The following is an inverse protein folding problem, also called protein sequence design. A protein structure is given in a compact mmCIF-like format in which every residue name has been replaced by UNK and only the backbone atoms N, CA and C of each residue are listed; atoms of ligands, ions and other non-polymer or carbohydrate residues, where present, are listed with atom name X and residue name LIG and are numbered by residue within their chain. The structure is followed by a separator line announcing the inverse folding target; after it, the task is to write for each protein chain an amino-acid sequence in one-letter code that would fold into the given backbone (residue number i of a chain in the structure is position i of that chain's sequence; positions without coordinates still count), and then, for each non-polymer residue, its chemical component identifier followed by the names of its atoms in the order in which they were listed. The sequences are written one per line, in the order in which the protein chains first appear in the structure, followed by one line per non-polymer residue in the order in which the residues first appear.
data_IF_627372755430
#
_entry.id   IF_627372755430
#
_cell.length_a   1.000
_cell.length_b   1.000
_cell.length_c   1.000
_cell.angle_alpha   90.00
_cell.angle_beta   90.00
_cell.angle_gamma   90.00
#
_symmetry.space_group_name_H-M   'P 1'
#
loop_
_entity.id
_entity.type
_entity.pdbx_description
1 polymer ?
#
# COMPACT_ATOMS: atom_id res chain seq x y z
N UNK A 1 11.62 -60.46 60.23
CA UNK A 1 10.78 -59.58 59.97
C UNK A 1 11.45 -58.53 58.83
N UNK A 2 11.59 -58.74 57.55
CA UNK A 2 12.19 -58.25 56.18
C UNK A 2 11.52 -58.14 54.94
N UNK A 3 9.94 -57.61 54.65
CA UNK A 3 9.28 -57.67 53.39
C UNK A 3 8.46 -56.14 53.22
N UNK A 4 8.45 -55.64 53.65
CA UNK A 4 7.43 -53.92 53.89
C UNK A 4 8.32 -52.67 52.52
N UNK A 5 9.66 -52.91 52.14
CA UNK A 5 10.63 -51.93 52.08
C UNK A 5 9.95 -51.57 50.71
N UNK A 6 10.23 -52.82 49.91
CA UNK A 6 9.89 -53.11 48.44
C UNK A 6 9.02 -52.31 47.25
N UNK A 7 7.67 -52.55 47.76
CA UNK A 7 6.51 -51.53 47.52
C UNK A 7 6.20 -50.42 47.52
N UNK A 8 6.98 -49.83 48.66
CA UNK A 8 6.69 -48.15 48.69
C UNK A 8 7.61 -47.50 47.46
N UNK A 9 8.92 -48.28 47.44
CA UNK A 9 9.70 -48.26 46.20
C UNK A 9 9.34 -48.19 45.01
N UNK A 10 8.61 -49.02 44.50
CA UNK A 10 7.72 -48.81 43.16
C UNK A 10 6.92 -48.15 42.94
N UNK A 11 5.98 -47.78 44.20
CA UNK A 11 4.94 -46.71 44.00
C UNK A 11 5.85 -45.33 43.69
N UNK A 12 7.10 -45.17 44.34
CA UNK A 12 7.42 -43.97 44.42
C UNK A 12 7.57 -43.47 42.89
N UNK A 13 8.64 -44.83 42.46
CA UNK A 13 9.02 -44.47 40.98
C UNK A 13 7.63 -44.37 40.05
N UNK A 14 6.59 -45.54 40.33
CA UNK A 14 5.60 -45.10 39.39
C UNK A 14 4.93 -43.53 39.71
N UNK A 15 4.81 -43.00 40.49
CA UNK A 15 4.54 -41.39 40.65
C UNK A 15 5.77 -40.28 39.74
N UNK A 16 6.53 -40.59 40.57
CA UNK A 16 8.31 -40.13 38.99
C UNK A 16 8.08 -39.99 37.87
N UNK A 17 7.45 -41.78 37.21
CA UNK A 17 7.28 -42.21 35.75
C UNK A 17 6.31 -40.92 35.12
N UNK A 18 4.61 -41.07 36.21
CA UNK A 18 3.83 -40.16 35.57
C UNK A 18 3.92 -38.63 35.49
N UNK A 19 4.64 -38.06 36.46
CA UNK A 19 4.97 -37.06 36.77
C UNK A 19 5.82 -36.26 35.32
N UNK A 20 6.94 -36.98 35.04
CA UNK A 20 7.65 -36.88 34.06
C UNK A 20 6.74 -37.20 32.73
N UNK A 21 6.12 -38.28 32.78
CA UNK A 21 4.95 -37.92 31.18
C UNK A 21 4.34 -37.00 31.04
N UNK A 22 4.05 -36.55 32.34
CA UNK A 22 2.90 -35.10 32.13
C UNK A 22 3.76 -34.14 32.06
N UNK A 23 4.98 -33.77 32.05
CA UNK A 23 5.82 -32.66 31.71
C UNK A 23 6.01 -32.71 30.98
N UNK A 24 6.58 -33.83 29.70
CA UNK A 24 7.08 -34.24 28.20
C UNK A 24 5.37 -33.81 27.45
N UNK A 25 4.72 -34.32 27.65
CA UNK A 25 3.67 -34.42 27.19
C UNK A 25 3.00 -33.10 27.16
N UNK A 26 2.66 -31.83 28.31
CA UNK A 26 2.92 -30.57 28.09
C UNK A 26 3.69 -29.86 26.73
N UNK A 27 5.44 -30.07 27.79
CA UNK A 27 6.15 -29.73 26.19
C UNK A 27 5.90 -29.70 25.54
N UNK A 28 5.35 -30.69 24.69
CA UNK A 28 5.01 -31.50 23.32
C UNK A 28 4.44 -30.56 22.86
N UNK A 29 3.15 -30.54 23.62
CA UNK A 29 1.89 -29.73 23.42
C UNK A 29 1.99 -27.63 23.28
N UNK A 30 2.54 -27.48 23.66
CA UNK A 30 3.39 -25.91 24.06
C UNK A 30 4.21 -25.86 22.74
N UNK A 31 5.48 -26.97 22.78
CA UNK A 31 6.00 -26.60 20.94
C UNK A 31 5.07 -26.80 19.54
N UNK A 32 3.63 -27.63 19.95
CA UNK A 32 3.10 -27.86 18.72
C UNK A 32 1.65 -26.69 18.30
N UNK A 33 1.49 -25.94 19.80
CA UNK A 33 0.95 -24.71 19.72
C UNK A 33 1.55 -23.36 19.46
N UNK A 34 2.95 -23.14 19.76
CA UNK A 34 3.70 -21.99 19.43
C UNK A 34 4.24 -21.92 17.61
N UNK A 35 4.34 -23.15 17.55
CA UNK A 35 4.52 -23.17 15.90
C UNK A 35 3.46 -23.60 15.26
N UNK A 36 1.78 -23.49 15.60
CA UNK A 36 0.61 -23.37 15.12
C UNK A 36 0.76 -22.06 15.17
N UNK A 37 0.73 -21.08 16.22
CA UNK A 37 0.66 -19.56 16.61
C UNK A 37 1.47 -18.89 15.26
N UNK A 38 3.13 -19.42 15.50
CA UNK A 38 3.62 -19.28 14.59
C UNK A 38 3.14 -18.76 12.93
N UNK A 39 3.32 -20.00 12.71
CA UNK A 39 2.78 -20.17 11.04
C UNK A 39 1.44 -20.21 10.97
N UNK A 40 0.62 -19.91 11.71
CA UNK A 40 -1.20 -19.61 11.08
C UNK A 40 -1.24 -17.87 11.41
N UNK A 41 -0.46 -17.24 12.37
CA UNK A 41 -0.66 -15.80 12.49
C UNK A 41 -0.12 -15.19 11.13
N UNK A 42 1.21 -15.72 11.00
CA UNK A 42 1.85 -15.26 9.72
C UNK A 42 1.38 -15.30 8.36
N UNK A 43 0.87 -16.55 8.56
CA UNK A 43 -0.15 -16.85 6.84
C UNK A 43 -1.21 -16.07 6.47
N UNK A 44 -1.96 -15.90 8.18
CA UNK A 44 -3.21 -14.91 8.34
C UNK A 44 -2.77 -13.64 8.39
N UNK A 45 -1.84 -13.26 8.89
CA UNK A 45 -1.15 -11.80 8.70
C UNK A 45 -1.25 -11.23 7.57
N UNK A 46 -0.18 -11.98 6.73
CA UNK A 46 0.61 -11.77 5.51
C UNK A 46 -0.58 -12.12 4.57
N UNK A 47 -1.05 -12.65 4.86
CA UNK A 47 -2.41 -13.03 3.13
C UNK A 47 -3.58 -12.30 3.54
N UNK A 48 -3.79 -11.52 4.44
CA UNK A 48 -4.92 -10.45 4.73
C UNK A 48 -4.30 -9.09 4.40
N UNK A 49 -3.28 -8.96 4.70
CA UNK A 49 -2.47 -7.80 4.54
C UNK A 49 -1.84 -7.51 3.04
N UNK A 50 -1.45 -8.96 2.49
CA UNK A 50 -1.44 -8.73 0.92
C UNK A 50 -3.10 -8.72 0.18
N UNK A 51 -4.07 -9.22 0.58
CA UNK A 51 -5.18 -9.11 -0.32
C UNK A 51 -5.77 -7.91 0.00
N UNK A 52 -5.47 -7.03 1.31
CA UNK A 52 -6.12 -5.88 1.23
C UNK A 52 -5.00 -4.58 0.11
N UNK A 53 -3.95 -5.06 0.33
CA UNK A 53 -2.36 -4.03 -0.43
C UNK A 53 -3.27 -4.47 -1.78
N UNK A 54 -3.48 -5.35 -2.72
CA UNK A 54 -4.08 -5.99 -3.79
C UNK A 54 -5.52 -5.63 -4.31
N UNK A 55 -6.45 -5.08 -2.98
CA UNK A 55 -7.66 -4.29 -3.50
C UNK A 55 -6.80 -2.46 -3.62
N UNK A 56 -6.21 -2.28 -2.55
CA UNK A 56 -5.55 -1.02 -3.17
C UNK A 56 -5.08 -0.59 -4.45
N UNK A 57 -3.92 -1.91 -4.60
CA UNK A 57 -3.54 -1.68 -6.00
C UNK A 57 -4.54 -1.61 -7.10
N UNK A 58 -5.87 -2.63 -6.66
CA UNK A 58 -6.46 -2.74 -8.07
C UNK A 58 -7.65 -1.44 -8.24
N UNK A 59 -7.96 -0.83 -6.94
CA UNK A 59 -8.20 0.79 -6.52
C UNK A 59 -7.90 1.86 -7.68
N UNK A 60 -6.41 1.47 -7.43
CA UNK A 60 -5.20 2.63 -8.02
C UNK A 60 -5.11 2.16 -9.48
N UNK A 61 -5.05 0.88 -9.85
CA UNK A 61 -5.50 0.81 -10.96
C UNK A 61 -6.61 1.18 -12.50
N UNK A 62 -7.41 1.05 -11.51
CA UNK A 62 -8.63 1.72 -11.92
C UNK A 62 -8.74 3.50 -12.49
N UNK A 63 -8.31 4.06 -11.36
CA UNK A 63 -7.81 5.43 -11.17
C UNK A 63 -6.28 5.62 -12.49
N UNK A 64 -5.51 4.96 -13.01
CA UNK A 64 -4.80 5.25 -13.49
C UNK A 64 -5.22 5.20 -15.07
N UNK A 65 -5.69 4.06 -15.17
CA UNK A 65 -6.68 3.66 -16.76
C UNK A 65 -7.62 4.78 -16.92
N UNK A 66 -8.23 5.31 -15.97
CA UNK A 66 -9.17 6.98 -16.34
C UNK A 66 -8.15 8.16 -16.67
N UNK A 67 -7.23 8.16 -15.40
CA UNK A 67 -5.88 9.42 -15.88
C UNK A 67 -5.13 9.39 -16.75
N UNK A 68 -4.84 8.32 -17.61
CA UNK A 68 -4.51 7.79 -18.68
C UNK A 68 -5.32 8.16 -19.67
N UNK A 69 -6.35 7.81 -19.97
CA UNK A 69 -7.41 8.14 -20.78
C UNK A 69 -7.72 10.04 -21.09
N UNK A 70 -7.68 10.48 -20.01
CA UNK A 70 -7.94 11.96 -19.66
C UNK A 70 -6.24 12.45 -20.34
N UNK A 71 -5.15 11.88 -20.08
CA UNK A 71 -3.61 12.57 -20.63
C UNK A 71 -3.54 12.04 -21.82
N UNK A 72 -4.39 10.69 -22.40
CA UNK A 72 -4.02 11.04 -23.88
C UNK A 72 -5.72 11.77 -24.97
N UNK A 73 -6.66 12.54 -24.12
CA UNK A 73 -7.27 13.21 -24.75
C UNK A 73 -6.94 14.52 -24.33
N UNK A 74 -6.02 14.70 -23.93
CA UNK A 74 -5.63 16.31 -23.51
C UNK A 74 -4.18 16.22 -24.57
N UNK A 75 -3.56 15.07 -24.80
CA UNK A 75 -2.38 15.19 -25.70
C UNK A 75 -2.50 15.28 -27.36
N UNK A 76 -4.39 15.40 -27.54
CA UNK A 76 -4.82 15.45 -29.02
C UNK A 76 -4.94 16.85 -29.04
N UNK A 77 -5.01 17.92 -28.19
CA UNK A 77 -5.20 18.94 -27.95
C UNK A 77 -3.75 19.86 -28.50
N UNK A 78 -3.83 21.14 -29.58
CA UNK A 78 -2.88 21.46 -30.13
C UNK A 78 -1.90 22.54 -29.31
N UNK A 79 -3.37 22.82 -27.92
CA UNK A 79 -1.77 23.60 -26.70
C UNK A 79 -2.92 22.47 -25.54
N UNK A 80 -1.63 21.85 -25.09
CA UNK A 80 -2.33 21.36 -23.64
C UNK A 80 -2.40 22.02 -22.37
N UNK A 81 -2.57 23.01 -22.60
CA UNK A 81 -2.82 24.36 -21.50
C UNK A 81 -4.68 24.92 -21.94
N UNK A 82 -4.79 24.34 -22.83
CA UNK A 82 -6.08 25.22 -23.68
C UNK A 82 -6.90 25.14 -22.66
N UNK A 83 -8.34 26.30 -22.61
CA UNK A 83 -9.44 26.13 -21.79
C UNK A 83 -10.12 25.03 -21.53
N UNK A 84 -10.44 24.21 -22.59
CA UNK A 84 -11.10 22.83 -22.54
C UNK A 84 -10.13 21.95 -21.86
N UNK A 85 -9.26 21.99 -21.60
CA UNK A 85 -8.30 21.07 -20.92
C UNK A 85 -8.03 21.46 -19.22
N UNK A 86 -7.76 22.61 -19.16
CA UNK A 86 -8.03 23.79 -17.73
C UNK A 86 -9.78 23.12 -17.65
N UNK A 87 -10.56 23.49 -18.32
CA UNK A 87 -11.94 23.24 -17.99
C UNK A 87 -12.16 21.52 -17.21
N UNK A 88 -11.58 20.58 -17.99
CA UNK A 88 -11.51 19.27 -18.10
C UNK A 88 -10.92 18.72 -16.43
N UNK A 89 -9.77 19.87 -15.90
CA UNK A 89 -8.98 19.72 -14.63
C UNK A 89 -10.00 19.74 -13.35
N UNK A 90 -11.01 21.39 -13.47
CA UNK A 90 -11.61 21.76 -13.13
C UNK A 90 -12.98 20.89 -12.77
N UNK A 91 -13.24 19.91 -13.65
CA UNK A 91 -14.35 19.44 -13.88
C UNK A 91 -14.27 17.80 -12.82
N UNK A 92 -12.73 17.27 -13.31
CA UNK A 92 -12.27 16.08 -13.01
C UNK A 92 -12.00 16.57 -10.74
N UNK A 93 -12.08 17.36 -10.61
CA UNK A 93 -11.66 17.73 -9.44
C UNK A 93 -13.50 18.00 -8.40
N UNK A 94 -14.32 18.52 -9.20
CA UNK A 94 -15.57 18.42 -9.00
C UNK A 94 -16.40 17.36 -9.08
N UNK A 95 -16.01 16.19 -9.90
CA UNK A 95 -16.90 15.12 -10.18
C UNK A 95 -16.34 13.71 -9.86
N UNK A 96 -15.01 13.99 -8.82
CA UNK A 96 -14.17 12.88 -8.66
C UNK A 96 -13.92 12.77 -6.92
N UNK A 97 -13.11 11.54 -6.70
CA UNK A 97 -12.48 11.68 -5.09
C UNK A 97 -10.94 12.75 -5.51
N UNK A 98 -10.70 13.16 -6.12
CA UNK A 98 -9.41 13.19 -6.45
C UNK A 98 -9.62 15.32 -5.96
N UNK A 99 -8.65 15.72 -4.31
CA UNK A 99 -8.91 16.40 -4.18
C UNK A 99 -8.59 17.97 -4.99
N UNK A 100 -7.42 17.53 -5.65
CA UNK A 100 -6.85 18.44 -6.39
C UNK A 100 -6.35 17.84 -7.75
N UNK A 101 -6.44 18.66 -9.09
CA UNK A 101 -6.07 18.61 -10.26
C UNK A 101 -5.01 19.86 -10.89
N UNK A 102 -3.87 19.15 -11.85
CA UNK A 102 -2.53 19.73 -11.90
C UNK A 102 -2.80 19.78 -13.74
N UNK A 103 -2.01 20.19 -14.59
CA UNK A 103 -1.06 19.92 -15.50
C UNK A 103 0.06 20.89 -15.39
N UNK A 104 1.04 19.92 -15.71
CA UNK A 104 2.61 20.39 -15.52
C UNK A 104 3.03 20.56 -16.43
N UNK A 105 4.04 21.53 -16.91
CA UNK A 105 4.84 21.72 -17.82
C UNK A 105 5.85 21.08 -17.90
N UNK A 106 6.92 20.87 -19.08
CA UNK A 106 8.01 20.05 -18.77
C UNK A 106 9.17 20.67 -18.27
N UNK A 107 8.80 21.91 -17.66
CA UNK A 107 9.79 23.17 -16.87
C UNK A 107 9.46 23.07 -15.34
N UNK A 108 8.53 22.44 -15.00
CA UNK A 108 7.84 22.07 -13.97
C UNK A 108 6.64 23.25 -13.40
N UNK A 109 6.36 23.76 -13.83
CA UNK A 109 5.28 24.58 -13.94
C UNK A 109 4.11 24.16 -14.14
N UNK A 110 2.99 24.16 -12.67
CA UNK A 110 1.99 23.37 -12.28
C UNK A 110 0.59 24.13 -12.67
N UNK A 111 -0.25 23.83 -13.19
CA UNK A 111 -1.45 24.86 -13.37
C UNK A 111 -2.66 23.98 -12.66
N UNK A 112 -3.32 24.45 -11.61
CA UNK A 112 -4.11 24.23 -10.52
C UNK A 112 -5.78 24.08 -11.01
N UNK A 113 -6.51 23.56 -10.94
CA UNK A 113 -7.70 23.87 -10.98
C UNK A 113 -8.48 24.69 -10.69
N UNK A 114 -7.58 24.62 -9.09
CA UNK A 114 -8.61 26.48 -8.85
C UNK A 114 -7.22 27.66 -9.25
N UNK A 115 -6.53 27.39 -10.53
CA UNK A 115 -6.20 28.59 -10.51
C UNK A 115 -4.69 29.26 -9.77
N UNK A 116 -4.22 28.09 -9.22
CA UNK A 116 -2.62 28.01 -8.47
C UNK A 116 -2.05 27.54 -9.44
N UNK A 117 -0.88 28.49 -9.32
CA UNK A 117 0.48 28.48 -9.98
C UNK A 117 1.53 28.28 -9.36
N UNK A 118 2.31 26.65 -9.25
CA UNK A 118 3.46 26.50 -8.74
C UNK A 118 4.55 25.61 -9.23
N UNK A 119 5.35 25.94 -8.81
CA UNK A 119 7.15 24.72 -9.39
C UNK A 119 7.13 23.90 -8.95
N UNK A 120 7.29 22.73 -9.39
CA UNK A 120 7.41 21.25 -9.06
C UNK A 120 8.46 21.33 -9.56
N UNK A 121 9.55 21.21 -10.62
CA UNK A 121 10.68 20.77 -11.31
C UNK A 121 11.39 19.94 -10.18
N UNK A 122 11.25 19.91 -8.66
CA UNK A 122 12.01 19.44 -7.97
C UNK A 122 11.40 18.02 -7.40
N UNK A 123 10.57 18.41 -7.64
CA UNK A 123 9.41 17.20 -6.77
C UNK A 123 9.58 16.09 -7.18
N UNK A 124 10.07 14.74 -6.89
CA UNK A 124 10.17 13.62 -7.00
C UNK A 124 9.26 12.81 -8.13
N UNK A 125 7.81 13.01 -7.54
CA UNK A 125 7.04 12.41 -8.28
C UNK A 125 7.04 13.19 -10.18
N UNK A 126 6.99 14.42 -10.25
CA UNK A 126 7.42 14.97 -11.49
C UNK A 126 8.51 14.37 -12.15
N UNK A 127 9.52 14.82 -11.70
CA UNK A 127 11.28 13.55 -12.15
C UNK A 127 11.27 12.12 -12.57
N UNK A 128 9.83 11.20 -12.01
CA UNK A 128 9.59 10.03 -12.64
C UNK A 128 8.82 10.01 -13.39
N UNK A 129 7.58 11.00 -13.67
CA UNK A 129 6.84 10.89 -14.35
C UNK A 129 7.38 11.58 -15.55
N UNK A 130 8.40 12.51 -15.61
CA UNK A 130 8.87 12.64 -16.79
C UNK A 130 9.87 12.18 -17.42
N UNK A 131 10.44 10.83 -17.08
CA UNK A 131 10.38 9.29 -17.30
C UNK A 131 9.66 8.21 -17.88
N UNK A 132 8.51 9.37 -18.42
CA UNK A 132 7.38 8.32 -19.77
C UNK A 132 6.82 6.90 -18.93
N UNK A 133 6.65 7.18 -17.41
CA UNK A 133 5.82 6.33 -16.59
C UNK A 133 4.76 7.20 -15.87
N UNK A 134 3.21 6.28 -15.81
CA UNK A 134 2.66 6.63 -14.29
C UNK A 134 3.26 6.53 -13.15
N UNK A 135 3.30 7.46 -12.41
CA UNK A 135 3.70 7.36 -10.80
C UNK A 135 2.95 7.48 -9.65
N UNK A 136 2.76 7.14 -8.45
CA UNK A 136 2.21 7.05 -7.25
C UNK A 136 3.81 7.80 -6.50
N UNK A 137 3.13 8.94 -5.63
CA UNK A 137 4.58 9.13 -4.73
C UNK A 137 3.91 8.57 -3.62
N UNK A 138 4.93 8.53 -2.23
CA UNK A 138 5.04 8.54 -1.31
C UNK A 138 3.82 9.86 -0.73
N UNK A 139 3.81 9.48 0.56
CA UNK A 139 2.78 10.89 1.48
C UNK A 139 3.57 12.21 1.29
N UNK A 140 3.32 13.24 0.77
CA UNK A 140 3.82 14.39 1.05
C UNK A 140 2.75 15.78 1.12
N UNK A 141 3.79 16.94 1.80
CA UNK A 141 2.65 17.97 2.25
C UNK A 141 2.91 18.68 0.85
N UNK A 142 1.28 18.50 0.61
CA UNK A 142 0.90 19.57 -0.82
C UNK A 142 1.89 21.34 -0.75
N UNK A 143 2.08 21.36 -1.56
CA UNK A 143 3.05 23.11 -2.11
C UNK A 143 1.18 23.96 -2.29
N UNK A 144 0.39 23.81 -1.95
CA UNK A 144 -0.95 24.67 -1.90
C UNK A 144 -1.03 25.13 -0.96
N UNK A 145 -1.09 24.26 0.59
CA UNK A 145 -2.06 24.37 1.63
C UNK A 145 -1.31 23.35 2.82
N UNK A 146 -0.11 22.92 2.23
CA UNK A 146 0.39 21.74 3.47
C UNK A 146 -0.04 20.31 4.12
N UNK A 147 -1.27 19.87 3.80
CA UNK A 147 -2.03 18.71 3.95
C UNK A 147 -1.14 17.76 3.31
N UNK A 148 -1.18 16.49 3.66
CA UNK A 148 -0.25 15.39 3.56
C UNK A 148 -1.22 14.54 2.23
N UNK A 149 -0.78 14.68 1.65
CA UNK A 149 -1.37 13.95 0.02
C UNK A 149 -0.55 13.06 -0.43
N UNK A 150 -1.20 12.07 -1.58
CA UNK A 150 -0.28 10.97 -2.70
C UNK A 150 -0.57 11.79 -3.93
N UNK A 151 0.37 12.09 -4.47
CA UNK A 151 0.10 12.38 -5.87
C UNK A 151 0.11 11.49 -6.77
N UNK A 152 -0.57 11.46 -8.02
CA UNK A 152 -0.75 10.13 -9.09
C UNK A 152 -0.91 11.35 -10.40
N UNK A 153 0.50 11.01 -11.13
CA UNK A 153 0.94 11.59 -12.04
C UNK A 153 0.97 10.94 -13.83
N UNK A 154 0.79 10.97 -14.20
CA UNK A 154 0.66 10.56 -15.62
C UNK A 154 1.67 11.45 -16.58
N UNK A 155 2.25 11.40 -17.53
CA UNK A 155 2.85 11.84 -18.65
C UNK A 155 1.79 12.23 -19.74
N UNK A 156 1.18 13.68 -20.25
CA UNK A 156 0.75 13.88 -21.28
C UNK A 156 1.70 14.09 -22.84
N UNK A 157 1.55 12.91 -23.50
CA UNK A 157 2.42 13.17 -24.63
C UNK A 157 1.26 13.84 -26.41
N UNK A 158 1.75 14.68 -26.65
CA UNK A 158 0.96 15.42 -27.71
C UNK A 158 1.02 14.47 -28.90
N UNK A 159 -0.03 13.93 -29.44
CA UNK A 159 -0.29 12.83 -30.30
C UNK A 159 -0.16 14.25 -31.77
N UNK A 160 1.24 14.88 -32.26
CA UNK A 160 1.10 15.41 -33.41
C UNK A 160 2.02 14.69 -34.30
N UNK A 161 1.01 13.72 -35.34
CA UNK A 161 1.38 13.35 -36.35
C UNK A 161 1.34 13.83 -37.69
#
# INVERSE_FOLDING_TARGET
MKKKKNISTHYVAAIIIFICAVVISLGVFLLYVQKSIDTNSQKTMTSNVAKQSNHALSILNIHYGFLNSIADKMGDSSDILSDENMELLVSLAANTDFERTALIEADGTAYYDNGAIKNVSQRKYFLEAMKGQATLSDPLDSSIDQETRVILCDPVCSCTL
#
